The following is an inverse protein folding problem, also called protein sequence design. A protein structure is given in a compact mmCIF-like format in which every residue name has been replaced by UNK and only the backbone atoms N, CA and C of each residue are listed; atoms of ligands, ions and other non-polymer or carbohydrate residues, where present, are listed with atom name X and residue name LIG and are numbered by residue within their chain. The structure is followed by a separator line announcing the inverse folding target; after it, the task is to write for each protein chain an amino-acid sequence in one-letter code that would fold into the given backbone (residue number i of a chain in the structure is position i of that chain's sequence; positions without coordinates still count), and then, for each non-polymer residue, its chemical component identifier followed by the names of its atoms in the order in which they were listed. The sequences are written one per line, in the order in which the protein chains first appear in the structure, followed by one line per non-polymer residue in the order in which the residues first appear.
data_IF_756723061573
#
_entry.id   IF_756723061573
#
_cell.length_a   1.000
_cell.length_b   1.000
_cell.length_c   1.000
_cell.angle_alpha   90.00
_cell.angle_beta   90.00
_cell.angle_gamma   90.00
#
_symmetry.space_group_name_H-M   'P 1'
#
loop_
_entity.id
_entity.type
_entity.pdbx_description
1 polymer ?
#
# COMPACT_ATOMS: atom_id res chain seq x y z
N UNK A 1 -6.23 3.01 16.17
CA UNK A 1 -5.80 2.68 15.14
C UNK A 1 -4.10 2.30 15.30
N UNK A 2 -3.67 1.35 14.48
CA UNK A 2 -2.34 0.75 14.32
C UNK A 2 -1.49 2.45 14.02
N UNK A 3 -0.49 3.31 14.16
CA UNK A 3 0.02 4.75 13.84
C UNK A 3 1.26 4.27 12.72
N UNK A 4 1.47 3.34 12.90
CA UNK A 4 2.78 2.53 11.71
C UNK A 4 2.10 2.26 10.43
N UNK A 5 0.76 1.63 10.83
CA UNK A 5 0.24 0.87 9.73
C UNK A 5 -0.36 2.40 8.85
N UNK A 6 -1.17 2.80 9.88
CA UNK A 6 -1.97 4.22 9.40
C UNK A 6 -0.90 5.14 8.25
N UNK A 7 0.33 5.03 8.84
CA UNK A 7 1.18 6.33 7.94
C UNK A 7 1.52 5.34 6.35
N UNK A 8 1.42 3.85 6.72
CA UNK A 8 1.62 3.10 5.56
C UNK A 8 0.77 3.21 4.15
N UNK A 9 -0.83 3.13 5.11
CA UNK A 9 -1.79 3.56 3.98
C UNK A 9 -2.30 4.96 3.86
N UNK A 10 -1.58 5.86 4.31
CA UNK A 10 -1.86 7.27 3.56
C UNK A 10 -1.27 7.35 2.81
N UNK A 11 0.17 6.54 2.88
CA UNK A 11 1.16 6.82 1.85
C UNK A 11 0.93 5.99 0.42
N UNK A 12 0.15 5.06 0.78
CA UNK A 12 -0.13 3.95 -0.65
C UNK A 12 -1.21 4.86 -1.33
N UNK A 13 -2.28 5.64 -0.02
CA UNK A 13 -3.48 6.41 -1.13
C UNK A 13 -3.02 7.51 -1.66
N UNK A 14 -1.57 8.22 -1.29
CA UNK A 14 -1.63 9.20 -1.91
C UNK A 14 -0.79 8.84 -3.49
N UNK A 15 -0.03 7.55 -2.99
CA UNK A 15 0.61 7.01 -4.44
C UNK A 15 -0.58 6.57 -5.83
N UNK A 16 -1.44 5.80 -4.86
CA UNK A 16 -2.43 5.24 -5.74
C UNK A 16 -3.40 6.88 -6.59
N UNK A 17 -4.23 7.74 -5.50
CA UNK A 17 -4.03 8.96 -6.28
C UNK A 17 -3.34 9.54 -7.37
N UNK A 18 -2.19 9.51 -7.01
CA UNK A 18 -1.01 10.39 -8.50
C UNK A 18 -1.11 9.16 -9.54
N UNK A 19 -1.59 7.98 -9.45
CA UNK A 19 -1.80 7.45 -10.62
C UNK A 19 -3.08 7.25 -11.56
N UNK A 20 -4.34 8.28 -11.07
CA UNK A 20 -5.31 8.30 -11.49
C UNK A 20 -5.49 9.66 -12.93
N UNK A 21 -4.17 10.42 -12.71
CA UNK A 21 -3.91 11.54 -13.28
C UNK A 21 -2.98 10.92 -14.24
N UNK A 22 -3.00 9.95 -15.02
CA UNK A 22 -3.21 9.65 -16.26
C UNK A 22 -1.35 9.32 -16.51
N UNK A 23 -0.75 8.63 -15.92
CA UNK A 23 0.39 8.01 -15.82
C UNK A 23 0.61 7.00 -15.97
N UNK A 24 0.98 6.08 -16.78
CA UNK A 24 1.18 4.46 -16.69
C UNK A 24 2.34 4.23 -15.38
N UNK A 25 2.28 3.59 -14.60
CA UNK A 25 3.09 3.39 -13.68
C UNK A 25 4.61 2.94 -14.05
N UNK A 26 5.29 3.30 -15.26
CA UNK A 26 6.60 3.29 -15.06
C UNK A 26 7.13 4.82 -14.89
N UNK A 27 7.52 5.19 -14.71
CA UNK A 27 8.54 6.42 -15.07
C UNK A 27 8.88 6.51 -16.56
N UNK A 28 8.44 7.41 -17.14
CA UNK A 28 8.33 7.09 -18.87
C UNK A 28 10.63 7.75 -19.27
N UNK A 29 11.38 7.92 -17.91
CA UNK A 29 12.69 7.66 -18.23
C UNK A 29 12.85 6.88 -16.75
N UNK A 30 14.18 5.86 -17.08
CA UNK A 30 14.41 5.08 -16.03
C UNK A 30 15.63 6.29 -15.34
N UNK A 31 15.53 5.94 -13.86
CA UNK A 31 15.85 7.17 -12.82
C UNK A 31 17.20 7.24 -12.95
N UNK A 32 18.07 6.39 -13.79
CA UNK A 32 19.87 6.85 -13.84
C UNK A 32 19.89 7.91 -14.58
N UNK A 33 18.85 8.58 -15.49
CA UNK A 33 19.46 9.58 -16.40
C UNK A 33 18.85 10.93 -15.51
N UNK A 34 18.76 11.05 -14.70
CA UNK A 34 18.42 12.70 -13.65
C UNK A 34 19.20 13.10 -12.46
N UNK A 35 20.56 12.69 -12.75
CA UNK A 35 21.47 13.61 -12.04
C UNK A 35 21.39 15.37 -12.34
N UNK A 36 20.21 15.34 -12.94
CA UNK A 36 20.78 17.28 -13.18
C UNK A 36 19.47 17.45 -12.82
N UNK A 37 18.77 18.19 -11.81
CA UNK A 37 18.21 19.76 -11.73
C UNK A 37 16.48 19.60 -12.02
N UNK A 38 15.84 19.75 -11.16
CA UNK A 38 14.88 21.22 -11.13
C UNK A 38 13.89 21.28 -10.01
N UNK A 39 13.98 22.37 -9.36
CA UNK A 39 13.24 22.96 -8.31
C UNK A 39 11.58 22.80 -8.85
N UNK A 40 10.89 21.64 -8.89
CA UNK A 40 9.23 22.01 -9.10
C UNK A 40 8.53 20.68 -8.11
N UNK A 41 7.92 21.13 -7.42
CA UNK A 41 6.78 20.32 -6.51
C UNK A 41 5.86 20.04 -6.76
N UNK A 42 6.09 18.23 -7.40
CA UNK A 42 5.34 17.43 -8.09
C UNK A 42 6.38 16.19 -8.52
N UNK A 43 7.45 16.40 -8.41
CA UNK A 43 8.54 15.33 -8.43
C UNK A 43 7.84 13.62 -8.39
N UNK A 44 7.63 12.51 -8.79
CA UNK A 44 7.59 11.12 -8.49
C UNK A 44 8.47 11.08 -7.16
N UNK A 45 7.88 10.39 -6.10
CA UNK A 45 8.74 9.90 -5.25
C UNK A 45 10.06 9.11 -5.39
N UNK A 46 10.84 9.47 -4.18
CA UNK A 46 12.02 8.53 -4.21
C UNK A 46 11.41 6.90 -4.45
N UNK A 47 12.36 6.42 -5.22
CA UNK A 47 12.31 5.05 -5.32
C UNK A 47 11.52 4.10 -4.53
N UNK A 48 12.19 3.93 -3.49
CA UNK A 48 11.40 3.94 -2.02
C UNK A 48 10.55 3.90 -1.49
N UNK A 49 9.69 4.80 -1.68
CA UNK A 49 8.36 5.40 -1.47
C UNK A 49 7.31 4.27 -2.64
N UNK A 50 7.79 4.38 -3.59
CA UNK A 50 6.84 3.83 -4.59
C UNK A 50 7.01 2.07 -4.81
N UNK A 51 8.10 1.31 -3.90
CA UNK A 51 8.44 0.01 -3.49
C UNK A 51 7.25 -0.57 -2.40
N UNK A 52 7.53 0.62 -1.37
CA UNK A 52 6.64 0.45 -0.43
C UNK A 52 5.31 0.59 -0.75
N UNK A 53 4.97 1.08 -1.09
CA UNK A 53 3.31 1.67 -1.73
C UNK A 53 2.79 -0.17 -2.82
N UNK A 54 4.09 -0.24 -3.37
CA UNK A 54 3.44 -1.41 -3.87
C UNK A 54 3.38 -2.56 -3.28
N UNK A 55 4.28 -2.89 -1.92
CA UNK A 55 3.46 -4.19 -0.91
C UNK A 55 2.47 -3.58 -0.71
N UNK A 56 2.20 -2.42 -0.09
CA UNK A 56 0.75 -2.40 0.67
C UNK A 56 -0.20 -2.45 -0.76
N UNK A 57 -0.31 -2.21 -2.10
CA UNK A 57 -1.18 -2.48 -3.06
C UNK A 57 -1.39 -4.05 -3.31
N UNK A 58 -0.32 -4.88 -2.98
CA UNK A 58 -0.74 -6.30 -2.97
C UNK A 58 -1.01 -6.83 -1.91
N UNK A 59 -1.19 -5.93 -0.76
CA UNK A 59 -1.92 -6.83 0.35
C UNK A 59 -2.86 -6.53 0.25
N UNK A 60 -3.63 -4.59 -0.26
CA UNK A 60 -4.67 -4.44 -0.47
C UNK A 60 -6.10 -5.53 -1.06
N UNK A 61 -5.04 -5.79 -2.69
CA UNK A 61 -5.86 -6.49 -3.59
C UNK A 61 -6.26 -7.84 -3.10
N UNK A 62 -5.09 -8.90 -1.66
CA UNK A 62 -5.65 -9.25 -1.45
C UNK A 62 -6.66 -9.50 -0.36
N UNK A 63 -6.70 -8.70 0.12
CA UNK A 63 -7.96 -8.33 1.58
C UNK A 63 -9.12 -8.04 0.55
N UNK A 64 -9.18 -7.21 -0.46
CA UNK A 64 -10.27 -6.95 -1.00
C UNK A 64 -10.80 -8.24 -1.84
N UNK A 65 -9.93 -9.67 -2.37
CA UNK A 65 -10.74 -10.66 -2.44
C UNK A 65 -11.12 -11.59 -1.16
N UNK A 66 -10.40 -12.01 -0.10
CA UNK A 66 -11.14 -11.89 1.24
C UNK A 66 -12.00 -11.33 2.00
N UNK A 67 -11.95 -9.83 2.07
CA UNK A 67 -12.77 -9.35 2.94
C UNK A 67 -13.32 -8.40 2.04
N UNK A 68 -14.23 -8.20 1.22
CA UNK A 68 -14.73 -7.11 0.46
C UNK A 68 -14.92 -6.06 1.40
N UNK A 69 -15.78 -6.23 2.47
CA UNK A 69 -16.25 -4.89 3.29
C UNK A 69 -15.38 -4.26 4.25
N UNK A 70 -13.76 -5.28 4.58
CA UNK A 70 -12.74 -4.19 4.66
C UNK A 70 -12.07 -3.27 3.60
N UNK A 71 -12.08 -3.90 2.35
CA UNK A 71 -11.55 -3.23 1.41
C UNK A 71 -12.70 -1.74 1.40
N UNK A 72 -13.70 -2.22 1.21
CA UNK A 72 -14.41 -0.54 1.35
C UNK A 72 -14.80 0.07 2.79
N UNK A 73 -13.82 0.13 3.35
CA UNK A 73 -13.67 0.42 4.53
C UNK A 73 -12.20 1.48 3.79
N UNK A 74 -11.25 0.77 3.77
CA UNK A 74 -10.20 1.12 3.33
C UNK A 74 -10.08 2.15 2.28
N UNK A 75 -11.07 1.87 1.07
CA UNK A 75 -11.42 2.99 -0.10
C UNK A 75 -12.41 3.93 0.59
N UNK A 76 -12.97 4.03 1.46
CA UNK A 76 -13.60 5.62 1.68
C UNK A 76 -13.11 6.27 2.49
N UNK A 77 -12.44 5.31 3.39
CA UNK A 77 -11.23 6.07 4.30
C UNK A 77 -10.11 6.42 3.85
N UNK A 78 -9.33 5.98 3.17
CA UNK A 78 -7.97 6.43 2.61
C UNK A 78 -8.15 7.14 1.03
N UNK A 79 -8.85 6.28 -0.10
CA UNK A 79 -9.28 6.81 -0.89
C UNK A 79 -10.13 7.99 -1.58
N UNK A 80 -10.97 7.67 -1.08
CA UNK A 80 -12.63 8.93 -1.36
C UNK A 80 -11.92 10.05 -0.66
N UNK A 81 -10.90 10.24 -0.12
CA UNK A 81 -10.39 11.70 0.11
C UNK A 81 -11.18 11.97 2.08
N UNK A 82 -10.83 13.37 2.56
CA UNK A 82 -11.45 13.86 3.67
C UNK A 82 -12.74 13.48 3.92
N UNK A 83 -13.40 12.05 4.20
CA UNK A 83 -14.29 11.75 4.76
C UNK A 83 -14.99 11.81 6.43
N UNK A 84 -15.40 12.46 6.70
CA UNK A 84 -15.94 11.94 8.47
C UNK A 84 -15.56 10.45 8.37
N UNK A 85 -15.67 9.55 9.14
CA UNK A 85 -16.39 8.66 9.79
C UNK A 85 -17.61 8.20 9.57
N UNK A 86 -18.84 9.12 10.03
CA UNK A 86 -19.97 9.48 10.00
C UNK A 86 -20.66 9.17 8.85
N UNK A 87 -19.87 9.62 8.01
CA UNK A 87 -20.40 9.69 6.31
C UNK A 87 -19.90 8.64 5.67
N UNK A 88 -18.75 7.74 6.40
CA UNK A 88 -18.76 6.48 5.89
C UNK A 88 -19.53 5.30 6.53
N UNK A 89 -19.59 5.69 7.46
CA UNK A 89 -21.01 4.86 8.18
C UNK A 89 -22.40 4.96 7.55
N UNK A 90 -22.13 6.24 7.07
CA UNK A 90 -24.14 6.57 5.98
C UNK A 90 -23.80 5.91 4.83
N UNK A 91 -22.60 6.09 3.90
CA UNK A 91 -22.33 5.27 2.56
C UNK A 91 -22.31 3.55 2.90
N UNK A 92 -21.68 2.96 3.75
CA UNK A 92 -21.79 1.92 3.83
C UNK A 92 -22.85 1.10 4.71
N UNK A 93 -23.84 1.72 4.56
CA UNK A 93 -25.03 1.85 5.65
C UNK A 93 -24.88 0.98 7.23
N UNK A 94 -24.52 1.61 7.93
CA UNK A 94 -23.70 0.85 8.99
C UNK A 94 -23.48 1.26 10.24
N UNK A 95 -23.36 1.18 11.41
CA UNK A 95 -22.81 1.61 12.75
C UNK A 95 -21.40 2.36 12.68
N UNK A 96 -21.37 3.90 13.48
CA UNK A 96 -19.57 4.08 13.24
C UNK A 96 -19.03 3.64 14.28
N UNK A 97 -19.38 2.58 15.14
CA UNK A 97 -18.90 1.80 15.88
C UNK A 97 -18.23 0.13 14.64
N UNK A 98 -19.32 -0.11 14.26
CA UNK A 98 -18.50 -1.01 12.69
C UNK A 98 -17.89 -0.44 11.67
N UNK A 99 -17.39 0.94 11.27
CA UNK A 99 -16.55 1.66 10.83
C UNK A 99 -15.28 1.55 11.69
N UNK A 100 -15.13 1.41 12.65
CA UNK A 100 -13.99 1.19 13.45
C UNK A 100 -13.41 -0.25 13.65
N UNK A 101 -14.65 -1.09 13.97
CA UNK A 101 -14.09 -2.17 14.07
C UNK A 101 -13.80 -2.54 12.77
N UNK A 102 -14.01 -2.36 11.46
CA UNK A 102 -13.48 -2.96 10.48
C UNK A 102 -12.32 -1.80 9.96
N UNK A 103 -12.26 -0.88 10.63
CA UNK A 103 -10.20 -0.01 10.41
C UNK A 103 -9.75 -0.95 10.93
N UNK A 104 -10.10 -1.10 12.70
CA UNK A 104 -8.98 -1.98 13.21
C UNK A 104 -8.65 -3.22 12.20
N UNK A 105 -9.52 -4.01 12.26
CA UNK A 105 -9.12 -5.59 11.13
C UNK A 105 -8.37 -5.14 10.37
N UNK A 106 -9.21 -4.27 9.28
CA UNK A 106 -7.88 -3.85 8.15
C UNK A 106 -6.75 -3.54 8.60
N UNK A 107 -6.01 -2.74 9.80
CA UNK A 107 -4.88 -2.54 10.47
C UNK A 107 -4.18 -3.52 10.60
N UNK A 108 -4.91 -4.96 10.81
CA UNK A 108 -4.12 -6.17 11.48
C UNK A 108 -3.79 -6.68 10.15
N UNK A 109 -5.09 -6.65 9.49
CA UNK A 109 -4.71 -7.95 7.85
C UNK A 109 -3.61 -7.27 7.17
N UNK A 110 -3.60 -5.86 7.50
CA UNK A 110 -2.15 -4.96 6.39
C UNK A 110 -0.99 -5.57 7.23
N UNK A 111 -1.14 -5.39 8.48
CA UNK A 111 0.20 -5.89 9.36
C UNK A 111 0.64 -7.22 9.22
N UNK A 112 -0.20 -8.08 9.18
CA UNK A 112 -0.21 -9.48 8.91
C UNK A 112 0.53 -9.83 7.58
N UNK A 113 -0.15 -9.45 6.40
CA UNK A 113 -0.11 -9.30 5.43
C UNK A 113 1.51 -9.00 4.65
N UNK A 114 2.05 -8.11 5.56
CA UNK A 114 3.36 -7.13 5.38
C UNK A 114 4.14 -8.44 6.51
N UNK A 115 3.83 -8.97 7.00
CA UNK A 115 4.70 -10.05 7.44
C UNK A 115 5.22 -10.95 7.26
N UNK A 116 4.07 -11.37 6.55
CA UNK A 116 4.13 -12.75 5.09
C UNK A 116 5.33 -12.34 4.27
N UNK A 117 4.70 -11.16 3.92
CA UNK A 117 6.26 -11.10 2.49
C UNK A 117 7.01 -10.84 2.86
N UNK A 118 7.54 -10.52 4.29
CA UNK A 118 9.06 -10.23 4.66
C UNK A 118 9.26 -11.47 5.03
N UNK A 119 8.92 -12.41 5.48
CA UNK A 119 9.14 -14.13 5.69
C UNK A 119 9.14 -14.96 4.48
N UNK A 120 8.42 -14.40 3.32
CA UNK A 120 8.76 -15.08 1.98
C UNK A 120 9.98 -14.58 1.69
N UNK A 121 10.28 -13.22 1.90
CA UNK A 121 11.40 -12.61 1.06
C UNK A 121 12.75 -12.95 1.91
N UNK A 122 12.56 -13.56 3.25
CA UNK A 122 13.68 -13.90 3.92
C UNK A 122 14.29 -15.36 3.52
N UNK A 123 12.71 -16.51 3.40
CA UNK A 123 13.12 -17.56 3.06
C UNK A 123 13.67 -17.99 1.40
N UNK A 124 13.59 -16.90 0.67
CA UNK A 124 14.05 -17.03 -0.62
C UNK A 124 15.19 -16.58 -0.64
N UNK A 125 15.89 -15.68 -0.02
CA UNK A 125 17.12 -14.97 -0.25
C UNK A 125 18.16 -16.07 0.70
N UNK A 126 17.41 -17.00 2.24
CA UNK A 126 18.26 -18.17 2.71
C UNK A 126 18.02 -19.31 1.55
N UNK A 127 17.32 -20.08 0.22
CA UNK A 127 17.14 -20.57 -0.48
C UNK A 127 18.37 -20.46 -1.92
N UNK A 128 18.34 -19.09 -1.64
CA UNK A 128 19.45 -18.77 -2.67
C UNK A 128 20.81 -18.99 -1.93
N UNK A 129 21.14 -18.46 -0.86
CA UNK A 129 22.48 -18.39 -0.53
C UNK A 129 23.06 -19.89 0.02
N UNK A 130 21.89 -20.88 0.15
CA UNK A 130 22.25 -22.45 0.09
C UNK A 130 22.09 -23.20 -1.01
N UNK A 131 21.94 -22.87 -2.04
CA UNK A 131 21.70 -22.71 -3.90
C UNK A 131 23.71 -23.67 -4.02
N UNK A 132 23.35 -25.15 -4.03
CA UNK A 132 24.56 -25.40 -4.37
C UNK A 132 25.52 -25.05 -5.65
N UNK A 133 26.69 -24.71 -5.28
CA UNK A 133 27.50 -24.00 -6.87
C UNK A 133 27.94 -25.45 -7.84
N UNK A 134 27.04 -25.73 -8.83
CA UNK A 134 27.50 -26.39 -9.27
C UNK A 134 28.92 -26.32 -10.36
N UNK A 135 30.20 -26.56 -9.47
CA UNK A 135 31.42 -27.09 -10.01
C UNK A 135 31.24 -27.56 -11.42
N UNK A 136 31.54 -26.86 -12.44
CA UNK A 136 31.78 -27.44 -13.72
C UNK A 136 33.17 -27.75 -13.94
#
# INVERSE_FOLDING_TARGET
MIEYINKRLNEWAIWCKRRDDGGMGYPSKSNYCNLVQIHGAGGAGPVTEAAAALEIEGVIIAIRKRSPAQYDVAFWFYLAGSMTVKRIAQELSCSEVTVYNRLHALHLAVMDGLHDLEIDAQDRADAERNRPKIVA
#
